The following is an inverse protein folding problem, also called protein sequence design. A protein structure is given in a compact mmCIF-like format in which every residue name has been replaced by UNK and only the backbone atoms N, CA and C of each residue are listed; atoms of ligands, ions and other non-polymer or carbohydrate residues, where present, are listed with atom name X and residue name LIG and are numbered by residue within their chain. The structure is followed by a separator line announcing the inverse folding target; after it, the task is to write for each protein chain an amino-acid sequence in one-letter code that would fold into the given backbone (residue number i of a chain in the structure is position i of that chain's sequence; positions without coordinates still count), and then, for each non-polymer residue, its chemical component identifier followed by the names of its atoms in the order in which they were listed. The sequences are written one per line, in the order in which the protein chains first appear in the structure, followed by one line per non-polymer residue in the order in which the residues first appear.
data_IF_337145678478
#
_entry.id   IF_337145678478
#
_cell.length_a   1.000
_cell.length_b   1.000
_cell.length_c   1.000
_cell.angle_alpha   90.00
_cell.angle_beta   90.00
_cell.angle_gamma   90.00
#
_symmetry.space_group_name_H-M   'P 1'
#
loop_
_entity.id
_entity.type
_entity.pdbx_description
1 polymer ?
#
# COMPACT_ATOMS: atom_id res chain seq x y z
N UNK A 1 16.05 29.46 24.80
CA UNK A 1 16.03 27.74 25.25
C UNK A 1 15.31 27.17 24.05
N UNK A 2 15.73 25.95 23.43
CA UNK A 2 15.14 25.03 22.49
C UNK A 2 13.72 24.24 23.30
N UNK A 3 12.81 23.96 22.82
CA UNK A 3 11.70 23.20 23.21
C UNK A 3 12.05 21.57 24.19
N UNK A 4 11.55 21.69 24.89
CA UNK A 4 12.02 20.20 26.24
C UNK A 4 12.28 19.08 25.26
N UNK A 5 12.47 17.75 25.63
CA UNK A 5 12.54 16.81 24.97
C UNK A 5 11.12 16.06 24.77
N UNK A 6 10.44 16.61 25.41
CA UNK A 6 8.54 15.99 25.69
C UNK A 6 7.98 16.51 24.72
N UNK A 7 8.11 18.11 24.33
CA UNK A 7 7.64 18.48 23.55
C UNK A 7 7.80 18.12 22.23
N UNK A 8 9.39 18.04 21.85
CA UNK A 8 9.65 17.29 20.47
C UNK A 8 9.24 16.16 20.32
N UNK A 9 9.05 15.20 21.30
CA UNK A 9 8.49 13.80 20.97
C UNK A 9 7.08 13.90 20.60
N UNK A 10 6.61 14.69 21.31
CA UNK A 10 5.11 14.75 21.22
C UNK A 10 4.57 15.49 19.66
N UNK A 11 5.40 16.08 19.62
CA UNK A 11 5.56 16.98 18.14
C UNK A 11 5.51 16.12 16.67
N UNK A 12 6.33 15.27 17.11
CA UNK A 12 7.20 14.26 16.03
C UNK A 12 6.11 12.92 15.93
N UNK A 13 5.20 12.52 17.33
CA UNK A 13 3.71 11.66 16.76
C UNK A 13 3.16 12.53 16.27
N UNK A 14 2.43 13.44 16.69
CA UNK A 14 1.59 14.30 15.85
C UNK A 14 1.84 14.27 14.44
N UNK A 15 3.17 14.69 14.18
CA UNK A 15 3.42 14.66 12.73
C UNK A 15 3.19 13.64 12.20
N UNK A 16 3.42 12.55 12.70
CA UNK A 16 3.30 10.63 12.19
C UNK A 16 2.00 10.41 12.16
N UNK A 17 1.12 10.84 13.34
CA UNK A 17 -0.67 10.92 13.06
C UNK A 17 -0.99 11.65 11.96
N UNK A 18 -0.74 12.88 11.94
CA UNK A 18 -1.26 13.67 10.85
C UNK A 18 -0.86 13.01 9.46
N UNK A 19 1.23 12.53 9.26
CA UNK A 19 1.22 12.00 7.61
C UNK A 19 0.15 10.80 7.25
N UNK A 20 0.46 10.00 8.98
CA UNK A 20 -0.71 8.71 8.13
C UNK A 20 -1.95 8.44 7.74
N UNK A 21 -2.73 9.51 9.00
CA UNK A 21 -4.24 10.00 8.37
C UNK A 21 -3.86 10.47 7.29
N UNK A 22 -3.28 11.24 6.64
CA UNK A 22 -3.23 11.56 5.13
C UNK A 22 -2.78 10.56 4.33
N UNK A 23 -2.00 9.50 4.53
CA UNK A 23 -1.52 8.82 3.55
C UNK A 23 -3.18 7.66 3.89
N UNK A 24 -4.20 7.34 4.58
CA UNK A 24 -5.28 6.43 4.83
C UNK A 24 -6.51 7.32 3.83
N UNK A 25 -6.17 8.65 3.71
CA UNK A 25 -7.32 9.06 3.39
C UNK A 25 -6.68 9.52 1.91
N UNK A 26 -5.80 9.06 1.23
CA UNK A 26 -5.44 9.53 0.04
C UNK A 26 -5.06 7.61 -0.63
N UNK A 27 -4.86 6.86 0.30
CA UNK A 27 -5.08 5.83 -0.13
C UNK A 27 -6.14 5.56 -0.92
N UNK A 28 -6.28 4.56 -2.01
CA UNK A 28 -7.20 4.94 -3.58
C UNK A 28 -8.49 3.46 -2.03
N UNK A 29 -9.61 3.88 -2.51
CA UNK A 29 -10.29 3.27 -1.88
C UNK A 29 -10.63 2.26 -2.96
N UNK A 30 -10.60 1.17 -2.16
CA UNK A 30 -10.61 -0.36 -2.96
C UNK A 30 -12.14 -0.32 -4.39
N UNK A 31 -12.68 0.28 -3.78
CA UNK A 31 -13.87 0.24 -5.11
C UNK A 31 -13.83 1.01 -6.24
N UNK A 32 -13.31 2.28 -5.92
CA UNK A 32 -13.09 3.62 -6.67
C UNK A 32 -11.70 3.61 -8.22
N UNK A 33 -10.56 3.01 -7.64
CA UNK A 33 -9.57 2.95 -8.60
C UNK A 33 -9.66 2.24 -9.66
N UNK A 34 -9.66 3.60 -11.00
CA UNK A 34 -9.22 2.71 -12.30
C UNK A 34 -7.79 2.55 -11.74
N UNK A 35 -7.13 1.52 -11.66
CA UNK A 35 -5.99 1.40 -11.24
C UNK A 35 -4.99 1.46 -12.51
N UNK A 36 -5.68 1.83 -13.98
CA UNK A 36 -5.34 1.74 -15.08
C UNK A 36 -4.79 3.19 -15.76
N UNK A 37 -5.05 4.35 -15.25
CA UNK A 37 -5.43 5.57 -15.45
C UNK A 37 -3.88 6.17 -14.92
N UNK A 38 -3.71 5.90 -13.62
CA UNK A 38 -2.63 6.85 -13.20
C UNK A 38 -1.16 5.72 -12.11
N UNK A 39 -0.98 5.26 -13.01
CA UNK A 39 0.04 4.03 -11.81
C UNK A 39 0.96 4.75 -11.59
N UNK A 40 2.06 5.87 -12.87
CA UNK A 40 3.03 6.32 -12.45
C UNK A 40 2.86 7.51 -11.32
N UNK A 41 1.73 8.32 -11.19
CA UNK A 41 1.35 8.85 -10.27
C UNK A 41 0.90 8.28 -9.10
N UNK A 42 0.49 7.35 -8.96
CA UNK A 42 0.56 6.18 -7.50
C UNK A 42 1.86 5.96 -6.67
N UNK A 43 2.73 5.30 -7.88
CA UNK A 43 4.20 4.50 -7.11
C UNK A 43 4.76 5.85 -7.07
N UNK A 44 4.57 7.48 -7.33
CA UNK A 44 6.04 8.53 -7.20
C UNK A 44 5.24 9.01 -5.90
N UNK A 45 3.83 8.96 -5.78
CA UNK A 45 3.43 9.17 -4.18
C UNK A 45 3.59 7.94 -3.15
N UNK A 46 3.54 6.95 -3.94
CA UNK A 46 4.24 5.81 -2.16
C UNK A 46 5.48 5.89 -1.96
N UNK A 47 6.66 6.56 -3.52
CA UNK A 47 7.58 6.81 -2.67
C UNK A 47 7.98 7.92 -1.91
N UNK A 48 6.88 8.88 -1.95
CA UNK A 48 7.29 10.01 -1.57
C UNK A 48 6.89 9.81 0.36
N UNK A 49 5.63 8.87 0.40
CA UNK A 49 5.18 8.54 1.42
C UNK A 49 6.01 7.74 2.18
N UNK A 50 6.92 6.91 1.47
CA UNK A 50 8.26 5.99 2.10
C UNK A 50 9.18 6.28 2.48
N UNK A 51 9.50 7.55 1.84
CA UNK A 51 10.38 8.26 2.40
C UNK A 51 10.07 9.53 3.79
N UNK A 52 8.95 9.89 3.46
CA UNK A 52 8.70 10.77 4.50
C UNK A 52 8.42 9.54 6.29
N UNK A 53 7.77 8.56 5.99
CA UNK A 53 7.62 7.37 7.33
C UNK A 53 9.19 7.38 7.76
N UNK A 54 10.17 6.96 6.67
CA UNK A 54 11.22 6.72 6.87
C UNK A 54 11.58 8.49 7.73
N UNK A 55 11.85 9.37 7.30
CA UNK A 55 12.37 10.42 7.98
C UNK A 55 12.01 10.72 9.56
N UNK A 56 10.48 10.34 9.84
CA UNK A 56 9.87 10.40 11.01
C UNK A 56 10.38 9.42 11.74
N UNK A 57 10.83 8.10 11.41
CA UNK A 57 10.82 6.88 11.93
C UNK A 57 12.11 7.33 12.70
N UNK A 58 13.42 8.10 11.52
CA UNK A 58 14.57 8.79 12.42
C UNK A 58 14.35 9.35 13.28
N UNK A 59 13.72 10.61 13.18
CA UNK A 59 13.66 11.16 14.06
C UNK A 59 13.19 10.58 15.39
N UNK A 60 11.91 10.25 15.20
CA UNK A 60 11.15 9.22 16.78
C UNK A 60 12.43 8.44 17.22
N UNK A 61 13.50 7.36 16.30
CA UNK A 61 14.26 7.10 17.42
C UNK A 61 15.18 7.37 18.03
N UNK A 62 15.74 9.10 17.04
CA UNK A 62 16.81 9.46 17.80
C UNK A 62 16.09 10.25 19.50
N UNK A 63 15.03 11.16 19.12
CA UNK A 63 14.45 11.68 20.21
C UNK A 63 13.90 10.36 21.45
N UNK A 64 13.65 9.50 20.65
CA UNK A 64 13.27 8.53 22.04
C UNK A 64 14.38 7.93 22.75
N UNK A 65 15.68 7.68 22.28
CA UNK A 65 16.97 7.41 22.83
C UNK A 65 17.33 9.15 23.68
N UNK A 66 17.18 9.89 23.57
CA UNK A 66 17.55 11.39 24.04
C UNK A 66 16.31 11.02 25.43
N UNK A 67 15.33 11.03 24.80
CA UNK A 67 14.21 10.69 26.10
C UNK A 67 14.78 9.32 27.44
N UNK A 68 14.87 8.43 26.84
CA UNK A 68 15.42 7.03 27.46
C UNK A 68 16.34 7.55 28.40
N UNK A 69 17.61 8.46 28.32
CA UNK A 69 19.11 8.65 28.73
C UNK A 69 18.85 9.88 29.58
N UNK A 70 17.75 11.16 29.60
CA UNK A 70 17.47 12.36 30.35
C UNK A 70 16.28 12.56 30.75
N UNK A 71 15.16 11.49 30.79
CA UNK A 71 13.73 12.22 30.90
C UNK A 71 13.94 12.73 32.25
N UNK A 72 13.72 13.09 33.11
CA UNK A 72 12.77 13.80 34.19
C UNK A 72 11.16 14.04 34.37
N UNK A 73 10.49 12.73 33.40
CA UNK A 73 8.88 12.99 32.68
C UNK A 73 8.43 12.49 33.69
N UNK A 74 6.62 13.38 33.98
CA UNK A 74 5.79 13.27 34.42
C UNK A 74 5.05 11.69 34.34
N UNK A 75 4.53 11.55 35.22
CA UNK A 75 3.53 10.42 34.91
C UNK A 75 2.50 10.65 34.23
N UNK A 76 2.13 12.04 34.04
CA UNK A 76 1.06 12.32 32.71
C UNK A 76 1.41 12.44 31.57
N UNK A 77 3.08 13.05 31.28
CA UNK A 77 3.83 13.42 30.10
C UNK A 77 4.02 11.58 29.44
N UNK A 78 4.07 10.75 30.30
CA UNK A 78 4.13 9.58 30.25
C UNK A 78 3.11 9.06 29.20
N UNK A 79 2.13 9.26 30.22
CA UNK A 79 1.16 8.67 29.70
C UNK A 79 0.44 9.21 28.11
N UNK A 80 0.40 10.62 28.10
CA UNK A 80 0.58 11.15 26.88
C UNK A 80 0.98 11.07 25.68
N UNK A 81 2.33 10.29 25.47
CA UNK A 81 3.18 9.99 24.74
C UNK A 81 3.13 8.31 24.19
N UNK A 82 1.88 7.67 25.36
CA UNK A 82 1.61 6.54 25.23
C UNK A 82 0.39 6.29 24.68
N UNK A 83 -0.56 7.08 24.85
CA UNK A 83 -1.45 7.48 24.07
C UNK A 83 -1.27 7.45 22.69
N UNK A 84 -0.56 9.10 22.27
CA UNK A 84 0.24 9.23 21.11
C UNK A 84 0.63 7.95 20.23
N UNK A 85 1.15 7.40 20.89
CA UNK A 85 2.56 5.85 20.04
C UNK A 85 1.10 4.92 19.78
N UNK A 86 0.24 4.58 20.74
CA UNK A 86 -0.91 3.47 20.72
C UNK A 86 -1.49 4.03 18.89
N UNK A 87 -2.09 5.22 19.23
CA UNK A 87 -2.70 6.27 17.69
C UNK A 87 -1.96 5.59 16.64
N UNK A 88 -0.92 6.15 16.84
CA UNK A 88 0.44 5.79 15.77
C UNK A 88 0.47 4.18 15.41
N UNK A 89 0.63 3.54 16.26
CA UNK A 89 0.49 2.14 16.24
C UNK A 89 -0.89 1.65 15.85
N UNK A 90 -2.21 1.99 15.84
CA UNK A 90 -3.32 1.89 15.38
C UNK A 90 -3.75 2.64 14.09
N UNK A 91 -3.07 3.34 13.24
CA UNK A 91 -3.10 3.99 12.34
C UNK A 91 -2.50 3.15 11.28
N UNK A 92 -0.96 2.47 11.71
CA UNK A 92 -0.01 1.94 10.83
C UNK A 92 -0.83 0.49 10.72
N UNK A 93 -1.18 -0.15 11.58
CA UNK A 93 -2.45 -1.55 11.36
C UNK A 93 -3.14 -1.37 9.97
N UNK A 94 -3.92 -0.02 9.99
CA UNK A 94 -5.03 0.24 9.19
C UNK A 94 -4.60 0.42 7.60
N UNK A 95 -2.76 0.75 7.65
CA UNK A 95 -2.22 1.26 6.52
C UNK A 95 -2.07 -0.89 6.05
N UNK A 96 -1.48 -0.52 7.09
CA UNK A 96 -0.96 -2.20 6.23
C UNK A 96 -1.58 -3.28 6.02
N UNK A 97 -2.78 -3.17 6.23
CA UNK A 97 -4.02 -4.04 6.05
C UNK A 97 -4.49 -3.60 5.05
N UNK A 98 -5.08 -2.30 4.68
CA UNK A 98 -4.85 -1.52 2.94
C UNK A 98 -3.68 -2.13 2.20
N UNK A 99 -2.96 -2.09 2.73
CA UNK A 99 -1.73 -1.79 1.67
C UNK A 99 -1.74 -3.85 1.41
N UNK A 100 -1.94 -4.35 2.31
CA UNK A 100 -1.98 -6.60 2.00
C UNK A 100 -3.37 -6.50 1.17
N UNK A 101 -4.25 -5.95 1.29
CA UNK A 101 -5.86 -5.82 0.24
C UNK A 101 -5.45 -5.46 -1.26
N UNK A 102 -4.82 -4.29 -1.64
CA UNK A 102 -4.23 -3.96 -2.40
C UNK A 102 -2.90 -4.63 -3.45
N UNK A 103 -2.43 -5.11 -2.88
CA UNK A 103 -1.28 -6.30 -2.84
C UNK A 103 -2.31 -7.78 -3.43
N UNK A 104 -2.74 -8.20 -2.50
CA UNK A 104 -3.90 -9.51 -2.92
C UNK A 104 -4.41 -9.37 -4.19
N UNK A 105 -4.76 -7.80 -4.23
CA UNK A 105 -6.18 -7.59 -5.85
C UNK A 105 -5.31 -7.42 -6.61
N UNK A 106 -4.09 -6.93 -6.95
CA UNK A 106 -2.97 -7.36 -7.98
C UNK A 106 -2.59 -8.41 -8.51
N UNK A 107 -2.16 -9.56 -7.22
CA UNK A 107 -1.99 -10.87 -7.51
C UNK A 107 -3.31 -11.62 -8.07
N UNK A 108 -4.30 -11.14 -7.76
CA UNK A 108 -5.26 -11.51 -8.41
C UNK A 108 -5.59 -11.32 -10.13
N UNK A 109 -5.46 -9.54 -10.60
CA UNK A 109 -5.82 -9.33 -11.37
C UNK A 109 -4.68 -10.18 -12.48
N UNK A 110 -3.21 -10.14 -12.09
CA UNK A 110 -2.34 -10.67 -12.41
C UNK A 110 -2.48 -12.39 -12.83
N UNK A 111 -3.29 -12.87 -12.06
CA UNK A 111 -3.68 -14.57 -12.06
C UNK A 111 -4.80 -14.69 -13.58
N UNK A 112 -5.43 -13.29 -13.38
CA UNK A 112 -6.60 -13.68 -14.33
C UNK A 112 -5.83 -12.78 -16.17
N UNK A 113 -5.09 -12.02 -16.21
CA UNK A 113 -4.33 -11.96 -16.93
C UNK A 113 -3.19 -12.94 -18.11
N UNK A 114 -2.95 -13.51 -17.05
CA UNK A 114 -2.95 -14.89 -17.53
C UNK A 114 -3.19 -15.90 -17.83
N UNK A 115 -4.60 -16.18 -17.41
CA UNK A 115 -5.53 -17.15 -17.44
C UNK A 115 -5.74 -16.65 -18.88
N UNK A 116 -6.42 -15.37 -19.52
CA UNK A 116 -6.44 -15.23 -20.67
C UNK A 116 -5.24 -15.07 -21.50
N UNK A 117 -3.84 -14.69 -21.43
CA UNK A 117 -3.53 -15.16 -22.33
C UNK A 117 -2.58 -16.73 -22.31
N UNK A 118 -2.97 -17.59 -21.30
CA UNK A 118 -3.39 -18.92 -21.75
C UNK A 118 -4.18 -19.45 -22.94
N UNK A 119 -5.69 -18.89 -22.34
CA UNK A 119 -6.06 -19.39 -23.84
C UNK A 119 -6.27 -18.94 -24.87
N UNK A 120 -5.73 -17.30 -25.14
CA UNK A 120 -5.49 -16.90 -26.45
C UNK A 120 -4.47 -17.85 -26.78
N UNK A 121 -3.47 -18.31 -26.29
CA UNK A 121 -2.44 -19.35 -26.71
C UNK A 121 -2.56 -20.86 -27.41
N UNK A 122 -3.59 -20.75 -26.09
CA UNK A 122 -4.39 -22.47 -26.73
C UNK A 122 -5.52 -22.24 -28.07
N UNK A 123 -6.21 -20.81 -28.10
CA UNK A 123 -7.22 -20.60 -29.24
C UNK A 123 -6.08 -20.99 -30.01
N UNK A 124 -4.75 -20.26 -30.58
CA UNK A 124 -3.98 -19.93 -31.62
C UNK A 124 -3.30 -21.40 -31.90
N UNK A 125 -3.26 -22.33 -30.87
CA UNK A 125 -2.43 -23.49 -31.05
C UNK A 125 -3.83 -24.49 -31.87
N UNK A 126 -5.15 -24.25 -31.86
CA UNK A 126 -5.93 -25.05 -32.42
C UNK A 126 -6.20 -24.66 -33.72
N UNK A 127 -6.54 -23.80 -33.39
CA UNK A 127 -6.38 -22.72 -35.09
C UNK A 127 -5.53 -23.29 -36.11
N UNK A 128 -4.24 -23.44 -35.43
CA UNK A 128 -2.67 -23.63 -36.29
C UNK A 128 -3.40 -25.06 -36.65
N UNK A 129 -3.65 -25.87 -36.08
CA UNK A 129 -4.02 -27.37 -36.14
C UNK A 129 -4.97 -27.94 -37.28
N UNK A 130 -5.93 -26.56 -37.60
CA UNK A 130 -7.32 -26.60 -38.53
C UNK A 130 -6.87 -26.59 -39.92
N UNK A 131 -6.87 -28.09 -40.33
CA UNK A 131 -6.23 -27.88 -41.79
C UNK A 131 -7.92 -28.07 -42.41
N UNK A 132 -8.71 -26.86 -43.44
CA UNK A 132 -9.79 -27.07 -43.97
C UNK A 132 -9.82 -28.23 -44.84
N UNK A 133 -10.40 -29.48 -44.63
CA UNK A 133 -10.46 -30.66 -45.71
C UNK A 133 -11.48 -29.93 -46.74
N UNK A 134 -11.24 -29.98 -47.95
CA UNK A 134 -12.08 -29.92 -48.74
C UNK A 134 -13.45 -30.67 -48.48
N UNK A 135 -14.49 -29.82 -48.95
CA UNK A 135 -15.83 -30.32 -48.87
C UNK A 135 -16.48 -30.93 -47.62
N UNK A 136 -16.47 -30.18 -46.32
CA UNK A 136 -17.21 -30.60 -45.16
C UNK A 136 -16.72 -29.36 -44.37
N UNK A 137 -18.27 -29.27 -43.65
CA UNK A 137 -18.26 -27.91 -42.63
C UNK A 137 -17.24 -28.10 -41.64
N UNK A 138 -16.24 -27.40 -41.12
CA UNK A 138 -15.39 -28.00 -40.09
C UNK A 138 -15.82 -27.71 -38.60
N UNK A 139 -15.36 -27.71 -38.06
CA UNK A 139 -15.93 -27.74 -36.45
C UNK A 139 -15.71 -26.79 -35.97
N UNK A 140 -15.34 -25.64 -36.73
CA UNK A 140 -16.06 -24.43 -36.29
C UNK A 140 -17.26 -23.94 -36.31
N UNK A 141 -17.40 -24.65 -37.79
CA UNK A 141 -18.96 -23.84 -38.50
C UNK A 141 -20.08 -24.62 -37.93
N UNK A 142 -20.27 -25.03 -36.89
CA UNK A 142 -21.35 -26.26 -36.37
C UNK A 142 -21.56 -25.32 -34.41
N UNK A 143 -21.14 -24.29 -34.56
CA UNK A 143 -22.02 -23.60 -33.18
C UNK A 143 -21.59 -21.92 -33.36
N UNK A 144 -22.74 -21.98 -34.59
CA UNK A 144 -22.89 -20.01 -34.84
C UNK A 144 -24.57 -20.23 -34.87
#
# INVERSE_FOLDING_TARGET
MGPDIYSRIKDCLERQIAAYELMLNEYPSSDEADLDSDLEGILARQTEWTALSQDLQREMKVLFEEWQRNSTASAEQHSAIDALSSRVEEIAAQLISRNDAAVARIDQRLKEVGEELGRVRQNRITMGRYRPGKDEPGFMDKQI
#
